data_IF_467517198194
#
_entry.id   IF_467517198194
#
_cell.length_a   1.000
_cell.length_b   1.000
_cell.length_c   1.000
_cell.angle_alpha   90.00
_cell.angle_beta   90.00
_cell.angle_gamma   90.00
#
_symmetry.space_group_name_H-M   'P 1'
#
loop_
_entity.id
_entity.type
_entity.pdbx_description
1 polymer ?
#
# COMPACT_ATOMS: atom_id res chain seq x y z
N UNK A 1 24.87 18.41 1.20
CA UNK A 1 24.08 17.68 -0.13
C UNK A 1 22.62 16.83 0.13
N UNK A 2 22.21 17.44 -0.85
CA UNK A 2 20.83 16.39 -1.03
C UNK A 2 20.97 14.95 -1.38
N UNK A 3 20.99 13.64 -0.33
CA UNK A 3 21.02 12.49 -1.21
C UNK A 3 19.36 12.05 -1.39
N UNK A 4 19.68 11.83 -2.82
CA UNK A 4 18.17 11.48 -3.17
C UNK A 4 17.74 10.14 -2.94
N UNK A 5 16.59 9.67 -1.74
CA UNK A 5 16.00 8.46 -1.52
C UNK A 5 15.19 8.47 -2.64
N UNK A 6 14.63 7.12 -2.44
CA UNK A 6 13.28 6.58 -3.10
C UNK A 6 12.92 5.13 -2.38
N UNK A 7 11.81 4.89 -2.51
CA UNK A 7 11.35 3.87 -1.75
C UNK A 7 10.78 2.90 -2.76
N UNK A 8 11.59 1.64 -2.88
CA UNK A 8 11.13 0.39 -3.98
C UNK A 8 10.26 -0.59 -2.90
N UNK A 9 8.53 -0.68 -3.03
CA UNK A 9 7.89 -1.68 -2.59
C UNK A 9 7.93 -2.82 -3.22
N UNK A 10 7.58 -3.92 -3.20
CA UNK A 10 7.13 -5.12 -4.10
C UNK A 10 5.88 -5.10 -4.15
N UNK A 11 5.34 -5.40 -5.16
CA UNK A 11 3.90 -5.97 -5.68
C UNK A 11 3.41 -6.79 -4.59
N UNK A 12 3.83 -7.73 -4.48
CA UNK A 12 3.37 -8.39 -3.48
C UNK A 12 2.96 -8.16 -2.04
N UNK A 13 4.03 -7.43 -1.44
CA UNK A 13 4.56 -7.12 -0.22
C UNK A 13 3.23 -6.02 0.19
N UNK A 14 3.04 -5.26 -1.23
CA UNK A 14 1.93 -4.17 -1.24
C UNK A 14 0.86 -4.48 -1.21
N UNK A 15 0.22 -5.72 -1.91
CA UNK A 15 -1.12 -6.77 -2.34
C UNK A 15 -1.17 -7.29 -1.03
N UNK A 16 -0.40 -7.85 -0.06
CA UNK A 16 -0.51 -8.38 1.44
C UNK A 16 -0.84 -7.20 2.29
N UNK A 17 -0.07 -5.59 2.14
CA UNK A 17 -0.35 -4.87 3.11
C UNK A 17 -1.68 -4.19 2.68
N UNK A 18 -2.38 -4.10 1.57
CA UNK A 18 -3.75 -3.57 1.55
C UNK A 18 -4.49 -4.87 2.04
N UNK A 19 -4.44 -6.16 1.49
CA UNK A 19 -5.11 -7.27 1.98
C UNK A 19 -5.28 -6.84 3.51
N UNK A 20 -3.84 -7.41 4.75
CA UNK A 20 -4.49 -6.91 6.09
C UNK A 20 -4.88 -6.03 6.67
N UNK A 21 -4.70 -4.39 5.73
CA UNK A 21 -5.35 -3.62 6.21
C UNK A 21 -6.97 -3.33 5.95
N UNK A 22 -7.11 -4.14 4.57
CA UNK A 22 -8.41 -4.17 4.63
C UNK A 22 -9.97 -5.06 5.55
N UNK A 23 -9.05 -6.33 6.63
CA UNK A 23 -9.25 -6.99 7.72
C UNK A 23 -9.71 -6.09 8.38
N UNK A 24 -8.93 -5.00 8.72
CA UNK A 24 -9.09 -4.23 10.23
C UNK A 24 -10.34 -2.31 9.67
N UNK A 25 -11.13 -2.99 10.65
CA UNK A 25 -11.80 -1.94 11.04
C UNK A 25 -11.49 -0.64 11.69
N UNK A 26 -9.91 -1.05 12.15
CA UNK A 26 -9.91 0.23 13.03
C UNK A 26 -8.28 0.64 12.50
N UNK A 27 -7.70 1.77 13.39
CA UNK A 27 -6.31 1.59 12.64
C UNK A 27 -5.36 1.03 13.52
N UNK A 28 -4.49 0.39 12.13
CA UNK A 28 -3.61 -0.52 12.28
C UNK A 28 -2.34 0.31 12.54
N UNK A 29 -1.06 -0.56 12.72
CA UNK A 29 0.00 -0.25 12.57
C UNK A 29 1.07 -1.22 12.35
N UNK A 30 2.09 -1.32 11.89
CA UNK A 30 3.33 -1.89 11.90
C UNK A 30 4.59 -1.84 11.22
N UNK A 31 5.11 -3.28 10.91
CA UNK A 31 6.35 -3.30 10.42
C UNK A 31 6.84 -3.37 8.95
N UNK A 32 8.05 -2.63 8.37
CA UNK A 32 7.91 -2.80 7.23
C UNK A 32 9.37 -3.75 6.96
N UNK A 33 9.40 -4.57 6.13
CA UNK A 33 10.73 -5.27 5.93
C UNK A 33 11.53 -5.46 5.26
N UNK A 34 13.01 -5.57 4.96
CA UNK A 34 13.85 -5.39 3.69
C UNK A 34 15.07 -4.68 3.82
N UNK A 35 15.82 -4.09 2.79
CA UNK A 35 17.09 -3.95 2.63
C UNK A 35 17.13 -2.31 2.24
N UNK A 36 18.39 -1.52 2.02
CA UNK A 36 19.10 -0.52 1.80
C UNK A 36 20.17 -0.85 0.95
N UNK A 37 19.51 -0.41 -0.68
CA UNK A 37 20.57 -0.46 -2.00
C UNK A 37 21.14 0.79 -2.27
N UNK A 38 22.09 1.11 -1.86
CA UNK A 38 23.36 2.10 -2.55
C UNK A 38 23.41 2.43 -4.30
N UNK A 39 22.78 3.08 -5.14
CA UNK A 39 22.92 3.08 -6.39
C UNK A 39 23.89 4.09 -6.88
N UNK A 40 24.79 3.88 -7.24
CA UNK A 40 26.09 4.92 -8.02
C UNK A 40 24.94 5.27 -9.32
N UNK A 41 25.04 6.58 -9.72
CA UNK A 41 24.81 6.99 -10.86
C UNK A 41 25.48 7.77 -11.60
N UNK A 42 26.43 7.64 -12.34
CA UNK A 42 27.39 8.05 -13.40
C UNK A 42 26.92 8.86 -14.07
N UNK A 43 26.24 10.37 -14.42
CA UNK A 43 26.21 11.57 -15.16
C UNK A 43 27.03 11.64 -16.04
N UNK A 44 27.33 11.44 -16.81
CA UNK A 44 27.94 12.74 -18.16
C UNK A 44 27.21 13.84 -19.11
N UNK A 45 28.30 14.93 -18.06
CA UNK A 45 27.38 16.39 -18.43
C UNK A 45 27.96 16.34 -20.01
N UNK A 46 27.40 17.39 -20.67
CA UNK A 46 27.55 17.74 -21.92
C UNK A 46 28.98 18.55 -21.73
N UNK A 47 29.97 19.43 -21.08
CA UNK A 47 30.54 19.29 -20.88
C UNK A 47 32.29 18.41 -20.36
N UNK A 48 32.11 16.98 -21.09
CA UNK A 48 32.21 15.55 -20.87
C UNK A 48 32.69 15.27 -19.14
N UNK A 49 32.50 15.71 -18.44
CA UNK A 49 32.43 16.23 -16.69
C UNK A 49 31.57 15.18 -16.50
N UNK A 50 31.85 13.83 -15.52
CA UNK A 50 31.68 12.96 -15.01
C UNK A 50 31.45 13.28 -13.63
N UNK A 51 29.90 13.14 -13.19
CA UNK A 51 29.12 13.64 -11.99
C UNK A 51 28.86 12.25 -11.46
N UNK A 52 29.38 11.79 -10.22
CA UNK A 52 28.83 10.71 -9.71
C UNK A 52 27.77 10.77 -8.70
N UNK A 53 26.54 10.36 -8.21
CA UNK A 53 25.44 10.75 -7.82
C UNK A 53 25.21 9.51 -6.78
N UNK A 54 24.99 9.27 -6.06
CA UNK A 54 24.75 8.25 -4.64
C UNK A 54 23.18 8.08 -3.95
N UNK A 55 22.95 7.70 -5.16
CA UNK A 55 21.20 7.04 -4.68
C UNK A 55 20.93 6.55 -3.64
N UNK A 56 20.20 6.54 -2.71
CA UNK A 56 19.67 5.59 -1.71
C UNK A 56 18.24 5.19 -1.71
N UNK A 57 17.93 3.91 -2.00
CA UNK A 57 17.06 3.02 -2.08
C UNK A 57 16.44 2.08 -0.89
N UNK A 58 15.31 2.28 -0.34
CA UNK A 58 15.07 1.17 0.57
C UNK A 58 14.30 0.62 -0.23
N UNK A 59 14.41 -0.88 -0.20
CA UNK A 59 13.77 -1.76 -0.91
C UNK A 59 12.69 -2.71 0.28
N UNK A 60 11.33 -2.41 0.30
CA UNK A 60 10.49 -3.04 1.01
C UNK A 60 9.63 -4.79 0.18
N UNK A 61 10.52 -5.75 0.83
CA UNK A 61 9.87 -6.89 0.23
C UNK A 61 8.66 -7.75 1.34
N UNK A 62 8.67 -7.13 2.51
CA UNK A 62 7.45 -7.96 3.51
C UNK A 62 7.25 -6.74 4.39
N UNK A 63 6.19 -7.56 4.99
CA UNK A 63 5.67 -6.56 6.26
C UNK A 63 4.94 -7.70 7.14
N UNK A 64 5.34 -6.64 8.42
CA UNK A 64 4.74 -7.67 9.53
C UNK A 64 3.45 -6.48 10.09
N UNK A 65 1.89 -7.19 9.98
CA UNK A 65 0.77 -6.27 10.53
C UNK A 65 1.00 -6.54 12.00
N UNK A 66 0.51 -5.78 12.89
CA UNK A 66 0.76 -5.72 14.46
C UNK A 66 -0.80 -4.60 14.93
N UNK A 67 -1.52 -6.04 14.92
CA UNK A 67 -2.88 -5.84 15.72
C UNK A 67 -3.03 -5.09 16.64
N UNK A 68 -2.02 -5.00 17.94
CA UNK A 68 -2.14 -3.95 19.59
C UNK A 68 -0.96 -3.44 19.25
N UNK A 69 -1.17 -2.22 19.61
CA UNK A 69 0.04 -1.28 20.17
C UNK A 69 0.81 -1.57 21.40
N UNK A 70 1.10 -3.08 21.64
CA UNK A 70 1.51 -3.11 23.23
C UNK A 70 3.20 -3.00 23.47
N UNK A 71 4.32 -2.50 22.48
CA UNK A 71 5.07 -2.08 22.48
C UNK A 71 5.16 -0.67 22.95
N UNK A 72 4.04 -0.01 22.63
CA UNK A 72 3.72 1.58 23.14
C UNK A 72 3.01 2.07 23.87
N UNK A 73 4.10 1.78 25.32
CA UNK A 73 2.78 2.73 26.78
C UNK A 73 3.28 4.10 27.00
N UNK A 74 2.81 4.79 27.69
CA UNK A 74 3.12 5.88 28.09
C UNK A 74 3.47 6.94 27.79
N UNK A 75 3.75 6.99 26.16
CA UNK A 75 4.49 7.70 25.44
C UNK A 75 6.02 7.11 24.86
N UNK A 76 6.47 6.18 25.17
CA UNK A 76 7.69 5.01 24.89
C UNK A 76 7.58 3.98 24.48
N UNK A 77 8.47 3.62 23.70
CA UNK A 77 8.60 2.50 22.98
C UNK A 77 9.33 1.21 24.11
N UNK A 78 8.88 0.15 24.17
CA UNK A 78 9.14 -0.61 24.81
C UNK A 78 9.77 -2.23 24.08
N UNK A 79 11.49 -1.75 23.89
CA UNK A 79 12.46 -2.69 23.34
C UNK A 79 12.20 -4.10 23.49
N UNK A 80 11.97 -4.41 24.65
CA UNK A 80 11.44 -6.12 25.05
C UNK A 80 11.02 -6.78 24.47
N UNK A 81 9.84 -5.90 24.34
CA UNK A 81 8.38 -6.45 23.82
C UNK A 81 8.89 -6.27 22.63
N UNK A 82 9.14 -5.62 21.51
CA UNK A 82 9.49 -5.35 20.33
C UNK A 82 10.58 -5.78 20.01
N UNK A 83 11.25 -6.13 20.32
CA UNK A 83 12.28 -7.82 19.84
C UNK A 83 11.49 -8.95 20.45
N UNK A 84 10.92 -9.08 21.39
CA UNK A 84 10.37 -10.27 21.25
C UNK A 84 9.03 -10.67 20.60
N UNK A 85 8.11 -9.38 19.78
CA UNK A 85 7.33 -9.68 18.91
C UNK A 85 7.81 -9.92 17.53
N UNK A 86 9.15 -8.98 17.16
CA UNK A 86 9.74 -9.14 15.80
C UNK A 86 10.76 -10.46 15.60
N UNK A 87 11.59 -10.88 17.06
CA UNK A 87 12.41 -11.77 16.74
C UNK A 87 13.68 -11.69 15.82
N UNK A 88 13.82 -12.45 15.01
CA UNK A 88 14.66 -12.40 13.77
C UNK A 88 14.68 -11.85 12.67
N UNK A 89 13.67 -11.03 13.01
CA UNK A 89 12.79 -9.99 11.55
C UNK A 89 13.30 -8.32 12.22
N UNK A 90 13.44 -8.40 13.66
CA UNK A 90 14.26 -7.04 14.05
C UNK A 90 15.46 -6.46 13.56
N UNK A 91 16.15 -6.69 13.08
CA UNK A 91 17.12 -6.45 11.95
C UNK A 91 16.84 -5.93 10.69
N UNK A 92 16.04 -6.79 10.04
CA UNK A 92 15.13 -6.57 8.83
C UNK A 92 14.71 -5.53 8.63
N UNK A 93 13.78 -4.50 9.86
CA UNK A 93 13.37 -3.31 9.46
C UNK A 93 13.65 -2.22 9.40
N UNK A 94 13.22 -1.74 8.00
CA UNK A 94 13.64 -0.52 7.28
C UNK A 94 12.65 0.80 7.56
N UNK A 95 11.08 0.22 7.99
CA UNK A 95 10.48 1.41 8.18
C UNK A 95 9.24 0.85 8.65
N UNK A 96 8.17 1.89 9.16
CA UNK A 96 7.05 1.51 9.83
C UNK A 96 5.63 1.78 8.55
N UNK A 97 4.55 1.23 8.89
CA UNK A 97 3.67 1.45 8.49
C UNK A 97 2.49 2.35 9.59
N UNK A 98 1.88 2.93 9.35
CA UNK A 98 0.07 3.35 10.18
C UNK A 98 -0.96 3.62 9.00
N UNK A 99 -1.46 2.73 9.44
CA UNK A 99 -3.23 2.61 8.27
C UNK A 99 -4.82 3.21 9.29
N UNK A 100 -5.13 4.10 8.33
CA UNK A 100 -5.96 5.14 8.95
C UNK A 100 -7.22 5.18 8.42
N UNK A 101 -8.39 4.64 8.26
CA UNK A 101 -9.95 4.24 7.74
C UNK A 101 -10.45 5.72 7.78
N UNK A 102 -9.86 6.64 7.58
CA UNK A 102 -10.15 8.19 7.66
C UNK A 102 -9.88 9.22 6.83
N UNK A 103 -10.38 10.32 6.21
CA UNK A 103 -9.78 10.87 4.96
C UNK A 103 -8.88 12.27 5.43
N UNK A 104 -8.64 12.16 6.60
CA UNK A 104 -7.35 12.57 7.01
C UNK A 104 -6.41 12.49 7.55
N UNK A 105 -5.05 11.81 6.94
CA UNK A 105 -3.93 11.26 7.22
C UNK A 105 -3.20 12.77 7.83
N UNK A 106 -3.11 12.60 9.59
CA UNK A 106 -2.65 13.82 10.03
C UNK A 106 -1.38 12.89 10.88
N UNK A 107 0.08 13.63 10.69
CA UNK A 107 0.68 12.89 11.20
C UNK A 107 1.20 13.85 12.52
N UNK A 108 0.28 12.96 13.09
CA UNK A 108 0.49 13.52 15.44
C UNK A 108 1.43 13.36 15.80
N UNK A 109 1.79 14.38 16.92
CA UNK A 109 2.76 14.10 17.96
C UNK A 109 3.00 12.75 18.43
N UNK A 110 2.04 11.92 18.17
CA UNK A 110 2.74 10.83 19.12
C UNK A 110 3.32 9.70 17.83
N UNK A 111 2.64 9.82 16.75
CA UNK A 111 3.43 9.29 15.29
C UNK A 111 5.10 10.52 14.84
N UNK A 112 5.26 11.40 15.12
CA UNK A 112 6.73 11.93 15.40
C UNK A 112 7.58 11.18 16.63
N UNK A 113 6.62 11.38 17.63
CA UNK A 113 7.56 10.33 18.97
C UNK A 113 7.54 9.49 18.80
N UNK A 114 7.13 8.59 17.99
CA UNK A 114 7.09 7.22 17.91
C UNK A 114 8.26 6.79 16.89
N UNK A 115 8.15 7.37 15.57
CA UNK A 115 8.98 7.52 14.60
C UNK A 115 10.47 7.89 14.70
N UNK A 116 11.12 8.65 16.01
CA UNK A 116 11.86 9.19 16.64
C UNK A 116 12.61 7.69 17.34
N UNK A 117 11.76 7.26 18.13
CA UNK A 117 12.13 6.30 19.08
C UNK A 117 12.16 4.79 18.09
N UNK A 118 11.43 4.78 17.23
CA UNK A 118 11.95 3.64 16.15
C UNK A 118 13.37 4.08 15.30
N UNK A 119 13.59 5.33 14.91
CA UNK A 119 15.05 5.97 14.60
C UNK A 119 16.17 5.54 15.77
N UNK A 120 15.87 5.64 16.32
CA UNK A 120 16.86 5.56 17.34
C UNK A 120 17.52 4.13 17.75
N UNK A 121 16.29 3.29 17.51
CA UNK A 121 16.46 1.85 17.72
C UNK A 121 16.62 0.44 16.99
N UNK A 122 16.54 0.81 15.64
CA UNK A 122 16.31 0.26 15.01
C UNK A 122 18.28 -0.21 14.11
N UNK A 123 18.67 -0.62 13.32
CA UNK A 123 19.98 -0.27 12.71
C UNK A 123 20.04 0.38 11.76
N UNK A 124 19.36 0.91 11.15
CA UNK A 124 19.07 1.96 9.68
C UNK A 124 19.28 2.91 9.73
N UNK A 125 20.16 3.69 9.24
CA UNK A 125 20.73 5.09 8.85
C UNK A 125 19.68 5.91 8.75
N UNK A 126 19.72 6.88 10.28
CA UNK A 126 18.59 7.71 10.98
C UNK A 126 17.83 8.56 9.88
N UNK A 127 18.31 8.37 8.66
CA UNK A 127 18.24 9.64 7.37
C UNK A 127 17.44 8.98 6.31
N UNK A 128 17.17 7.81 6.41
CA UNK A 128 16.28 6.23 5.64
C UNK A 128 15.03 5.64 6.54
N UNK A 129 15.32 5.65 8.02
CA UNK A 129 14.28 5.32 8.53
C UNK A 129 13.12 5.79 8.24
N UNK A 130 11.99 4.98 8.07
CA UNK A 130 11.05 5.79 7.04
C UNK A 130 9.84 5.49 7.72
N UNK A 131 8.31 6.14 7.32
CA UNK A 131 7.00 5.87 7.78
C UNK A 131 6.13 5.88 6.59
N UNK A 132 5.63 4.71 6.76
CA UNK A 132 4.00 4.89 5.50
C UNK A 132 3.11 5.12 6.09
N UNK A 133 2.39 6.08 5.70
CA UNK A 133 1.21 6.27 5.54
C UNK A 133 -0.15 5.51 4.74
N UNK A 134 -0.84 4.77 5.15
CA UNK A 134 -2.17 3.79 4.50
C UNK A 134 -2.69 4.65 4.42
N UNK A 135 -4.09 5.32 3.81
CA UNK A 135 -5.08 5.65 3.85
C UNK A 135 -6.30 4.70 2.99
N UNK A 136 -7.39 4.92 3.51
CA UNK A 136 -8.60 4.05 2.59
C UNK A 136 -9.69 5.12 3.18
N UNK A 137 -10.07 5.32 1.47
CA UNK A 137 -11.50 5.95 1.20
C UNK A 137 -12.42 5.37 0.84
N UNK A 138 -13.88 5.72 1.04
CA UNK A 138 -14.51 5.07 0.36
C UNK A 138 -15.61 6.62 0.02
N UNK A 139 -16.15 6.17 -1.41
CA UNK A 139 -17.35 7.13 -1.88
C UNK A 139 -18.61 6.72 -0.68
N UNK A 140 -19.25 8.11 -1.01
CA UNK A 140 -20.47 7.71 0.19
C UNK A 140 -21.43 6.78 0.20
N UNK A 141 -21.34 5.99 -1.50
CA UNK A 141 -22.32 5.19 -1.77
C UNK A 141 -21.57 3.64 -1.69
N UNK A 142 -20.52 3.66 -1.29
CA UNK A 142 -19.48 2.61 -1.11
C UNK A 142 -19.28 1.81 -2.19
N UNK A 143 -19.75 2.70 -3.55
CA UNK A 143 -19.50 1.74 -5.05
C UNK A 143 -17.86 1.86 -5.60
N UNK A 144 -16.92 3.07 -4.92
CA UNK A 144 -15.86 3.22 -4.85
C UNK A 144 -15.14 3.20 -3.80
N UNK A 145 -13.34 2.51 -3.90
CA UNK A 145 -12.73 2.93 -2.97
C UNK A 145 -11.33 3.20 -3.30
N UNK A 146 -10.70 4.22 -2.73
CA UNK A 146 -10.14 4.09 -2.72
C UNK A 146 -8.44 4.45 -2.04
N UNK A 147 -7.45 4.10 -2.48
CA UNK A 147 -6.42 3.79 -1.48
C UNK A 147 -5.20 4.73 -1.81
N UNK A 148 -4.62 5.40 -1.03
CA UNK A 148 -3.42 6.26 -0.95
C UNK A 148 -2.06 5.93 -0.05
N UNK A 149 -0.90 5.64 -0.37
CA UNK A 149 -0.22 5.63 0.32
C UNK A 149 1.01 6.88 0.26
N UNK A 150 1.92 7.19 0.85
CA UNK A 150 2.66 8.40 1.47
C UNK A 150 3.80 7.48 2.40
N UNK A 151 4.98 7.76 1.63
CA UNK A 151 6.39 7.52 2.34
C UNK A 151 6.77 8.71 2.99
N UNK A 152 7.27 9.11 4.14
CA UNK A 152 8.02 10.00 4.89
C UNK A 152 8.91 9.54 5.41
N UNK A 153 10.21 10.56 5.25
CA UNK A 153 11.55 9.85 6.36
C UNK A 153 11.75 11.84 7.08
N UNK A 154 12.24 11.29 8.01
CA UNK A 154 12.69 12.37 8.87
C UNK A 154 14.23 12.97 8.83
N UNK A 155 14.29 14.15 7.90
CA UNK A 155 15.72 14.63 7.77
C UNK A 155 15.88 16.12 7.79
N UNK A 156 17.05 16.32 8.18
CA UNK A 156 17.34 18.08 8.74
C UNK A 156 16.26 18.75 9.50
N UNK A 157 15.71 17.74 10.27
CA UNK A 157 14.87 18.36 11.16
C UNK A 157 13.60 18.61 10.51
N UNK A 158 13.37 18.44 9.66
CA UNK A 158 11.98 18.02 9.12
C UNK A 158 11.28 16.74 8.22
N UNK A 159 10.35 16.21 8.16
CA UNK A 159 9.46 15.86 7.12
C UNK A 159 9.63 15.48 6.17
N UNK A 160 10.09 15.03 5.11
CA UNK A 160 10.06 14.68 3.70
C UNK A 160 9.52 13.49 3.03
N UNK A 161 8.68 14.06 2.18
CA UNK A 161 7.66 12.93 1.21
C UNK A 161 9.28 12.36 0.19
N UNK A 162 8.86 11.05 0.32
CA UNK A 162 9.69 10.29 -0.71
C UNK A 162 9.01 9.74 -1.71
N UNK A 163 10.00 9.47 -2.80
CA UNK A 163 9.23 8.94 -4.10
C UNK A 163 8.88 7.41 -3.89
N UNK A 164 7.53 7.18 -4.56
CA UNK A 164 7.65 4.90 -4.24
C UNK A 164 7.80 4.77 -5.35
N UNK A 165 8.08 3.97 -5.78
CA UNK A 165 8.14 2.52 -6.78
C UNK A 165 7.87 1.44 -6.20
N UNK A 166 6.58 1.12 -7.43
CA UNK A 166 6.53 -0.13 -7.41
C UNK A 166 6.68 -1.28 -8.99
N UNK A 167 7.43 -1.75 -8.46
CA UNK A 167 8.34 -2.50 -9.76
C UNK A 167 7.19 -3.41 -10.67
N UNK A 168 7.07 -3.74 -11.18
CA UNK A 168 6.58 -4.06 -12.39
C UNK A 168 7.02 -4.83 -14.03
N UNK A 169 6.27 -6.07 -14.07
CA UNK A 169 7.00 -6.43 -16.14
C UNK A 169 6.93 -5.99 -16.56
N UNK A 170 6.00 -4.72 -16.78
CA UNK A 170 6.31 -3.62 -17.93
C UNK A 170 7.16 -2.65 -17.94
N UNK A 171 7.96 -2.82 -17.37
CA UNK A 171 9.06 -1.65 -17.08
C UNK A 171 10.41 -2.12 -18.04
N UNK A 172 10.44 -1.24 -19.13
CA UNK A 172 11.60 -1.89 -20.04
C UNK A 172 13.18 -1.97 -19.60
N UNK A 173 13.34 -3.56 -19.31
CA UNK A 173 14.43 -4.19 -19.03
C UNK A 173 15.76 -3.99 -20.24
N UNK A 174 15.40 -3.03 -20.60
CA UNK A 174 16.71 -2.64 -22.13
C UNK A 174 17.72 -2.07 -21.67
N UNK A 175 18.23 -2.09 -19.89
CA UNK A 175 19.92 -1.56 -19.75
C UNK A 175 20.48 -3.06 -18.81
N UNK A 176 21.23 -3.03 -18.97
CA UNK A 176 22.17 -4.03 -17.89
C UNK A 176 22.23 -3.15 -16.09
N UNK A 177 21.61 -4.59 -15.75
CA UNK A 177 21.38 -4.20 -14.04
C UNK A 177 22.56 -4.42 -13.61
N UNK A 178 22.82 -3.22 -12.60
CA UNK A 178 23.77 -3.13 -11.84
C UNK A 178 24.16 -4.62 -10.91
N UNK A 179 25.00 -5.20 -10.67
CA UNK A 179 25.02 -6.36 -9.83
C UNK A 179 24.37 -5.64 -8.61
N UNK A 180 23.35 -6.53 -7.90
CA UNK A 180 22.54 -6.36 -6.35
C UNK A 180 22.87 -7.50 -5.68
N UNK A 181 22.40 -7.44 -4.34
CA UNK A 181 22.93 -8.93 -3.42
C UNK A 181 21.38 -9.33 -3.93
N UNK A 182 21.24 -10.94 -4.17
CA UNK A 182 20.12 -11.68 -4.63
C UNK A 182 19.85 -11.95 -3.02
N UNK A 183 18.39 -12.13 -3.01
CA UNK A 183 17.64 -12.38 -1.48
C UNK A 183 18.27 -13.96 -1.26
N UNK A 184 18.70 -14.07 0.07
CA UNK A 184 19.01 -14.67 1.13
C UNK A 184 18.05 -16.56 0.72
N UNK A 185 16.81 -16.25 0.79
CA UNK A 185 16.35 -17.66 0.28
C UNK A 185 16.06 -18.04 -0.71
N UNK A 186 16.78 -16.63 -2.22
CA UNK A 186 16.68 -17.02 -3.80
C UNK A 186 18.61 -17.71 -3.87
N UNK A 187 18.97 -17.78 -2.91
CA UNK A 187 20.70 -17.71 -2.96
C UNK A 187 20.79 -19.27 -2.37
N UNK A 188 19.77 -19.80 -1.35
CA UNK A 188 19.66 -21.32 -1.13
C UNK A 188 18.75 -22.11 -2.11
N UNK A 189 17.70 -21.38 -2.70
CA UNK A 189 17.66 -22.21 -3.73
C UNK A 189 18.38 -22.56 -5.10
N UNK A 190 19.00 -21.20 -5.29
CA UNK A 190 20.36 -21.43 -6.38
C UNK A 190 21.73 -22.25 -6.26
N UNK A 191 21.90 -22.61 -4.79
CA UNK A 191 22.88 -23.50 -3.99
C UNK A 191 21.96 -25.19 -4.31
N UNK A 192 21.23 -25.46 -4.03
CA UNK A 192 20.33 -26.73 -4.46
C UNK A 192 20.58 -27.18 -5.68
N UNK A 193 20.55 -26.46 -6.78
CA UNK A 193 21.09 -26.59 -7.96
C UNK A 193 22.26 -27.58 -8.30
N UNK A 194 21.96 -28.94 -8.21
CA UNK A 194 24.05 -30.20 -8.73
C UNK A 194 24.23 -29.54 -10.41
N UNK A 195 23.42 -28.49 -11.13
CA UNK A 195 23.81 -28.31 -11.84
C UNK A 195 24.61 -27.75 -12.51
N UNK A 196 26.01 -27.46 -13.52
CA UNK A 196 26.82 -26.27 -13.75
C UNK A 196 26.25 -25.70 -14.49
N UNK A 197 25.79 -23.95 -13.76
CA UNK A 197 25.27 -23.72 -14.50
C UNK A 197 26.28 -22.28 -15.18
N UNK A 198 26.98 -22.47 -15.45
CA UNK A 198 28.56 -21.47 -15.90
C UNK A 198 28.90 -22.46 -17.58
N UNK A 199 28.93 -23.26 -17.63
CA UNK A 199 29.02 -24.51 -18.47
C UNK A 199 27.59 -24.90 -19.43
N UNK A 200 26.37 -24.64 -18.91
CA UNK A 200 25.49 -24.97 -19.47
C UNK A 200 24.68 -24.26 -20.73
N UNK A 201 24.26 -24.17 -21.77
CA UNK A 201 23.82 -23.40 -22.72
C UNK A 201 22.48 -22.37 -21.44
N UNK A 202 22.77 -20.84 -21.60
CA UNK A 202 21.72 -20.46 -20.84
C UNK A 202 20.51 -20.73 -20.71
N UNK A 203 19.54 -20.42 -21.81
CA UNK A 203 18.48 -21.53 -22.04
C UNK A 203 17.67 -22.42 -21.16
N UNK A 204 18.78 -23.42 -20.83
CA UNK A 204 18.59 -24.92 -20.10
C UNK A 204 18.98 -24.15 -18.76
N UNK A 205 19.68 -23.41 -18.17
CA UNK A 205 20.24 -22.53 -16.90
C UNK A 205 18.86 -22.25 -16.69
N UNK A 206 18.35 -21.11 -17.08
CA UNK A 206 17.38 -20.39 -17.20
C UNK A 206 16.34 -21.13 -16.53
N UNK A 207 15.69 -22.42 -17.28
CA UNK A 207 15.00 -23.15 -17.35
C UNK A 207 14.55 -23.99 -16.07
N UNK A 208 15.80 -24.28 -15.36
CA UNK A 208 16.10 -24.99 -14.23
C UNK A 208 15.92 -24.54 -13.11
N UNK A 209 17.03 -23.09 -13.34
CA UNK A 209 16.43 -22.00 -11.90
C UNK A 209 14.85 -21.71 -12.00
N UNK A 210 14.07 -21.62 -13.26
CA UNK A 210 12.78 -21.28 -13.11
C UNK A 210 11.96 -23.11 -12.39
N UNK A 211 12.12 -24.11 -13.03
CA UNK A 211 11.55 -24.81 -12.22
C UNK A 211 11.87 -25.35 -10.52
N UNK A 212 13.22 -24.65 -10.33
CA UNK A 212 13.72 -25.27 -9.13
C UNK A 212 12.97 -23.95 -8.06
N UNK A 213 12.77 -22.56 -8.48
CA UNK A 213 11.92 -21.32 -8.01
C UNK A 213 10.55 -22.16 -7.81
N UNK A 214 10.12 -22.88 -9.17
CA UNK A 214 8.34 -22.99 -9.07
C UNK A 214 7.94 -24.50 -7.74
N UNK A 215 9.13 -25.34 -7.63
CA UNK A 215 9.02 -26.44 -7.01
C UNK A 215 9.18 -25.79 -5.71
N UNK A 216 10.36 -25.11 -5.09
CA UNK A 216 10.04 -24.07 -3.36
C UNK A 216 9.08 -23.38 -3.56
N UNK A 217 7.94 -22.09 -4.56
CA UNK A 217 6.79 -21.95 -4.34
C UNK A 217 5.71 -23.02 -4.18
N UNK A 218 5.67 -24.15 -4.81
CA UNK A 218 4.58 -25.20 -4.28
C UNK A 218 4.81 -25.53 -3.12
N UNK A 219 5.86 -25.91 -2.61
CA UNK A 219 5.93 -25.68 -1.35
C UNK A 219 5.95 -25.52 -0.52
N UNK A 220 5.98 -24.10 -0.19
CA UNK A 220 5.83 -23.16 0.64
C UNK A 220 4.35 -22.80 0.50
N UNK A 221 3.66 -22.71 -0.79
CA UNK A 221 2.29 -22.53 -0.41
C UNK A 221 1.36 -23.91 0.26
N UNK A 222 2.12 -25.24 0.25
CA UNK A 222 1.33 -25.99 0.43
C UNK A 222 1.79 -26.07 2.29
N UNK A 223 2.83 -25.72 2.58
CA UNK A 223 3.10 -25.03 3.85
C UNK A 223 2.10 -23.97 4.87
N UNK A 224 2.17 -22.93 3.72
CA UNK A 224 1.34 -22.29 4.13
C UNK A 224 -0.39 -22.03 4.41
N UNK A 225 -0.78 -23.20 3.61
CA UNK A 225 -2.09 -23.54 3.70
C UNK A 225 -2.51 -24.36 4.76
N UNK A 226 -1.30 -24.84 5.38
CA UNK A 226 -1.49 -25.85 6.78
C UNK A 226 -1.29 -24.84 7.61
N UNK A 227 -0.89 -23.61 7.64
CA UNK A 227 0.00 -22.88 8.81
C UNK A 227 -1.93 -21.50 8.39
N UNK A 228 -2.25 -21.16 7.77
CA UNK A 228 -3.42 -20.32 7.14
C UNK A 228 -4.42 -21.06 8.44
N UNK A 229 -4.82 -22.06 7.58
CA UNK A 229 -5.77 -22.73 8.67
C UNK A 229 -5.69 -23.41 10.55
N UNK A 230 -4.21 -23.27 10.74
CA UNK A 230 -4.20 -23.26 12.35
C UNK A 230 -3.96 -21.79 12.70
N UNK A 231 -3.88 -21.05 11.92
CA UNK A 231 -3.90 -19.29 12.13
C UNK A 231 -5.63 -19.26 12.61
N UNK A 232 -6.11 -19.19 11.53
CA UNK A 232 -7.77 -19.73 11.72
C UNK A 232 -8.38 -20.40 12.84
N UNK A 233 -8.12 -21.46 13.22
CA UNK A 233 -8.76 -22.45 14.24
C UNK A 233 -8.33 -21.57 15.59
N UNK A 234 -6.87 -21.25 15.65
CA UNK A 234 -6.64 -20.13 16.94
C UNK A 234 -7.48 -18.91 17.42
N UNK A 235 -7.65 -18.18 16.19
CA UNK A 235 -7.97 -16.99 15.82
C UNK A 235 -9.51 -16.87 16.29
N UNK A 236 -10.59 -18.34 15.91
CA UNK A 236 -11.81 -18.41 16.71
C UNK A 236 -11.55 -18.90 17.81
N UNK A 237 -10.68 -19.71 18.52
CA UNK A 237 -10.68 -20.10 19.99
C UNK A 237 -10.33 -18.78 20.46
N UNK A 238 -9.91 -18.00 20.04
CA UNK A 238 -9.36 -16.37 20.97
C UNK A 238 -10.14 -15.73 20.91
N UNK A 239 -11.26 -15.58 20.25
CA UNK A 239 -12.44 -14.95 19.47
C UNK A 239 -13.44 -15.48 20.92
N UNK A 240 -13.77 -16.98 21.06
CA UNK A 240 -14.49 -18.00 21.94
C UNK A 240 -14.06 -17.21 23.32
N UNK A 241 -12.82 -17.64 23.38
CA UNK A 241 -12.30 -17.00 25.11
C UNK A 241 -12.63 -15.67 25.74
N UNK A 242 -12.16 -14.79 24.91
CA UNK A 242 -12.49 -13.20 25.08
C UNK A 242 -13.63 -13.09 25.32
N UNK A 243 -14.81 -13.50 24.61
CA UNK A 243 -16.41 -13.53 24.69
C UNK A 243 -16.58 -14.74 26.34
N UNK A 244 -15.76 -15.41 26.18
CA UNK A 244 -16.53 -16.34 27.90
C UNK A 244 -15.75 -15.66 28.74
N UNK A 245 -14.81 -14.66 28.81
CA UNK A 245 -14.17 -13.99 29.71
C UNK A 245 -15.11 -12.83 30.49
N UNK A 246 -15.78 -13.17 31.50
CA UNK A 246 -16.91 -11.79 31.74
C UNK A 246 -16.47 -11.49 32.76
N UNK A 247 -16.45 -9.77 32.74
CA UNK A 247 -16.35 -8.59 33.28
C UNK A 247 -15.51 -8.47 34.98
N UNK A 248 -14.78 -9.42 35.08
CA UNK A 248 -13.88 -9.41 36.02
C UNK A 248 -12.53 -8.43 36.36
N UNK A 249 -12.81 -8.16 35.37
CA UNK A 249 -11.79 -6.46 34.91
C UNK A 249 -12.61 -5.22 35.30
N UNK A 250 -13.82 -5.58 35.64
CA UNK A 250 -14.35 -3.89 35.45
C UNK A 250 -14.06 -3.33 37.05
N UNK A 251 -13.77 -3.76 37.95
CA UNK A 251 -13.17 -3.47 39.34
C UNK A 251 -12.44 -2.29 39.49
N UNK A 252 -11.11 -2.94 38.57
CA UNK A 252 -9.92 -2.31 38.29
C UNK A 252 -9.84 -1.19 36.74
N UNK A 253 -11.01 -0.88 36.30
CA UNK A 253 -10.86 0.17 35.60
C UNK A 253 -11.10 1.58 36.11
N UNK A 254 -12.06 1.60 36.72
CA UNK A 254 -12.37 2.86 37.39
C UNK A 254 -11.52 4.21 38.21
N UNK A 255 -10.64 3.72 38.75
CA UNK A 255 -9.29 3.92 38.69
C UNK A 255 -8.30 4.71 37.64
N UNK A 256 -8.64 4.69 36.98
CA UNK A 256 -7.95 5.49 35.38
C UNK A 256 -8.69 6.18 34.71
N UNK A 257 -9.97 6.33 34.80
CA UNK A 257 -11.02 6.94 33.98
C UNK A 257 -11.22 8.72 34.62
N UNK A 258 -10.90 9.59 35.75
CA UNK A 258 -10.83 10.39 36.48
C UNK A 258 -9.74 11.56 35.78
N UNK A 259 -9.08 11.38 34.64
CA UNK A 259 -8.10 12.10 34.17
C UNK A 259 -8.53 12.26 32.55
N UNK A 260 -9.31 12.09 32.42
CA UNK A 260 -10.10 12.33 30.76
C UNK A 260 -11.57 12.95 30.83
N UNK A 261 -11.79 13.84 31.57
CA UNK A 261 -12.97 14.61 31.20
C UNK A 261 -12.54 15.97 32.07
N UNK A 262 -11.79 16.61 31.77
CA UNK A 262 -11.49 18.24 31.49
C UNK A 262 -10.77 19.04 29.92
N UNK A 263 -12.00 18.83 29.05
CA UNK A 263 -11.91 20.15 27.77
C UNK A 263 -13.15 20.14 27.18
N UNK A 264 -14.20 19.33 27.58
CA UNK A 264 -15.55 20.11 26.41
C UNK A 264 -16.90 20.29 27.10
N UNK A 265 -16.71 21.43 27.83
CA UNK A 265 -17.99 22.42 28.15
C UNK A 265 -17.52 24.08 28.55
N UNK A 266 -17.81 24.63 27.75
CA UNK A 266 -18.35 25.67 27.59
C UNK A 266 -19.35 25.77 25.79
N UNK A 267 -19.69 26.64 25.58
CA UNK A 267 -20.55 26.82 24.08
C UNK A 267 -21.74 25.58 24.36
N UNK A 268 -23.19 26.27 24.43
CA UNK A 268 -24.14 26.74 24.44
C UNK A 268 -25.12 27.20 25.73
N UNK A 269 -24.94 27.45 26.86
CA UNK A 269 -26.36 28.46 27.15
C UNK A 269 -26.92 29.41 26.28
N UNK A 270 -28.19 28.67 25.57
CA UNK A 270 -29.96 29.67 25.74
C UNK A 270 -30.70 28.75 25.40
N UNK A 271 -32.07 29.49 26.47
CA UNK A 271 -32.93 28.44 26.83
C UNK A 271 -34.02 27.69 25.74
N UNK A 272 -34.47 26.93 26.31
CA UNK A 272 -36.20 26.47 26.28
C UNK A 272 -37.57 28.00 25.94
N UNK A 273 -37.93 27.89 24.99
CA UNK A 273 -39.12 28.24 24.83
C UNK A 273 -40.19 26.72 23.70
N UNK A 274 -40.17 25.60 25.02
CA UNK A 274 -41.61 25.55 24.82
C UNK A 274 -42.60 24.82 23.66
N UNK A 275 -42.41 23.09 24.05
CA UNK A 275 -44.01 22.92 23.67
C UNK A 275 -45.05 23.36 23.96
N UNK A 276 -46.16 23.52 23.51
CA UNK A 276 -47.41 24.02 23.52
C UNK A 276 -48.60 24.36 22.42
N UNK A 277 -49.11 23.54 22.18
CA UNK A 277 -50.51 23.71 21.64
C UNK A 277 -50.97 23.19 20.27
N UNK A 278 -51.83 21.88 20.54
CA UNK A 278 -52.84 21.52 19.58
C UNK A 278 -53.97 22.39 19.82
N UNK A 279 -54.43 22.64 18.87
CA UNK A 279 -55.77 22.83 18.56
C UNK A 279 -56.00 23.23 16.86
N UNK A 280 -56.49 22.75 15.72
CA UNK A 280 -57.14 23.75 15.15
C UNK A 280 -58.64 24.38 15.36
N UNK A 281 -58.68 25.53 14.11
CA UNK A 281 -59.66 25.38 12.91
C UNK A 281 -59.69 25.57 11.53
N UNK A 282 -60.30 25.06 11.02
CA UNK A 282 -60.75 25.10 9.63
C UNK A 282 -61.56 26.71 9.42
N UNK A 283 -60.60 27.13 8.21
CA UNK A 283 -61.42 27.26 6.98
C UNK A 283 -60.87 28.75 5.75
N UNK A 284 -60.73 28.36 4.66
CA UNK A 284 -60.57 29.12 3.42
C UNK A 284 -60.10 30.67 3.24
N UNK A 285 -59.61 30.44 2.53
CA UNK A 285 -59.64 31.69 1.17
C UNK A 285 -58.36 31.96 0.51
N UNK A 286 -58.75 31.93 -0.99
CA UNK A 286 -57.80 31.89 -1.76
C UNK A 286 -56.94 33.11 -1.96
N UNK A 287 -56.10 33.21 -2.69
CA UNK A 287 -55.66 34.27 -3.83
C UNK A 287 -54.00 33.39 -4.37
N UNK A 288 -54.56 33.78 -5.81
CA UNK A 288 -53.77 32.73 -6.84
C UNK A 288 -52.39 33.59 -7.29
N UNK A 289 -51.73 33.32 -7.76
CA UNK A 289 -51.20 33.28 -8.95
C UNK A 289 -49.76 32.89 -9.70
N UNK A 290 -50.50 32.37 -10.98
CA UNK A 290 -49.66 31.40 -12.07
C UNK A 290 -48.33 30.50 -11.80
N UNK A 291 -48.65 29.93 -12.68
CA UNK A 291 -48.48 29.53 -14.36
C UNK A 291 -49.03 28.11 -15.30
N UNK A 292 -50.00 27.83 -15.83
CA UNK A 292 -49.86 26.74 -16.79
C UNK A 292 -49.04 26.14 -17.56
N UNK A 293 -48.84 25.29 -17.75
CA UNK A 293 -49.24 24.47 -18.67
C UNK A 293 -49.84 24.62 -19.60
N UNK A 294 -48.86 24.21 -20.67
CA UNK A 294 -49.97 22.85 -21.79
C UNK A 294 -48.92 22.76 -22.63
N UNK A 295 -49.46 21.86 -23.41
CA UNK A 295 -49.04 20.15 -24.52
C UNK A 295 -48.26 20.46 -25.62
N UNK A 296 -47.06 19.72 -26.50
CA UNK A 296 -47.37 18.88 -27.84
C UNK A 296 -47.19 19.49 -29.45
N UNK A 297 -46.28 18.90 -29.97
CA UNK A 297 -46.39 18.93 -31.44
C UNK A 297 -45.85 20.06 -32.39
N UNK A 298 -44.80 20.00 -32.66
CA UNK A 298 -44.86 19.16 -34.37
C UNK A 298 -43.36 19.09 -35.04
N UNK A 299 -43.55 18.53 -36.21
CA UNK A 299 -42.63 17.58 -36.85
C UNK A 299 -42.17 17.83 -38.00
N UNK A 300 -40.51 17.61 -38.55
CA UNK A 300 -40.10 17.43 -39.10
C UNK A 300 -39.35 18.18 -40.52
N UNK A 301 -38.55 18.29 -40.95
CA UNK A 301 -37.36 17.50 -41.50
C UNK A 301 -36.17 18.14 -41.71
N UNK A 302 -34.67 17.88 -42.23
CA UNK A 302 -34.10 16.71 -42.98
C UNK A 302 -32.65 16.92 -42.98
N UNK A 303 -32.09 15.53 -43.40
CA UNK A 303 -30.36 15.93 -44.33
C UNK A 303 -29.69 14.95 -42.96
N UNK A 304 -29.01 13.95 -43.33
CA UNK A 304 -28.42 13.21 -44.13
C UNK A 304 -28.39 11.73 -44.13
N UNK A 305 -28.54 10.85 -45.74
CA UNK A 305 -28.17 9.48 -45.33
C UNK A 305 -26.19 9.67 -45.77
N UNK A 306 -25.77 7.88 -45.83
CA UNK A 306 -24.79 7.53 -46.42
C UNK A 306 -23.94 7.32 -44.89
N UNK A 307 -23.28 6.42 -44.35
CA UNK A 307 -22.80 4.92 -45.20
C UNK A 307 -22.50 3.99 -44.13
N UNK A 308 -23.57 2.85 -44.71
CA UNK A 308 -23.45 1.22 -43.28
C UNK A 308 -22.67 0.61 -44.83
N UNK A 309 -21.68 -0.21 -44.77
CA UNK A 309 -21.23 -1.12 -45.44
C UNK A 309 -19.80 -0.89 -45.52
N UNK A 310 -18.90 -1.87 -44.77
CA UNK A 310 -17.89 -2.97 -45.05
C UNK A 310 -17.47 -3.42 -44.16
N UNK A 311 -18.00 -4.80 -44.10
CA UNK A 311 -17.17 -6.04 -43.41
C UNK A 311 -17.49 -7.11 -44.45
N UNK A 312 -16.75 -7.95 -45.12
CA UNK A 312 -16.00 -8.92 -45.67
C UNK A 312 -14.96 -8.90 -46.91
N UNK A 313 -14.73 -10.15 -46.78
CA UNK A 313 -12.93 -10.13 -47.61
C UNK A 313 -14.05 -11.20 -49.09
N UNK A 314 -13.22 -10.96 -50.12
CA UNK A 314 -11.95 -12.02 -50.27
C UNK A 314 -10.81 -12.46 -50.89
N UNK A 315 -10.07 -13.29 -51.58
CA UNK A 315 -8.54 -13.33 -51.91
C UNK A 315 -8.80 -13.53 -53.13
N UNK A 316 -7.35 -13.19 -53.83
CA UNK A 316 -6.81 -14.03 -55.12
C UNK A 316 -5.68 -13.48 -55.15
N UNK A 317 -4.62 -14.67 -55.78
CA UNK A 317 -3.39 -14.61 -55.78
C UNK A 317 -2.76 -13.62 -57.60
N UNK A 318 -1.79 -12.90 -57.38
CA UNK A 318 -0.78 -13.55 -58.94
C UNK A 318 0.63 -13.71 -58.82
N UNK A 319 1.21 -13.80 -59.56
CA UNK A 319 2.88 -14.07 -59.33
C UNK A 319 3.62 -13.05 -60.12
N UNK A 320 4.74 -12.41 -60.01
CA UNK A 320 5.92 -12.17 -61.15
C UNK A 320 7.15 -12.83 -60.15
N UNK A 321 8.12 -12.70 -61.06
CA UNK A 321 9.99 -13.03 -60.22
C UNK A 321 10.72 -11.78 -61.07
N UNK A 322 12.03 -11.38 -60.33
CA UNK A 322 12.58 -10.62 -60.81
C UNK A 322 13.94 -11.45 -59.79
N UNK A 323 14.91 -11.66 -59.19
CA UNK A 323 16.26 -12.17 -60.29
C UNK A 323 17.23 -10.75 -60.48
N UNK A 324 18.19 -10.27 -60.22
CA UNK A 324 19.23 -9.77 -59.92
C UNK A 324 19.77 -9.55 -58.93
N UNK A 325 21.12 -10.32 -58.33
CA UNK A 325 22.65 -9.41 -58.95
C UNK A 325 23.18 -8.40 -57.78
N UNK A 326 24.05 -7.90 -57.23
CA UNK A 326 25.15 -8.61 -57.18
C UNK A 326 26.41 -7.54 -56.71
N UNK A 327 27.69 -8.08 -55.82
CA UNK A 327 28.74 -7.18 -55.38
C UNK A 327 28.54 -6.62 -54.24
N UNK A 328 29.31 -6.70 -53.49
CA UNK A 328 30.95 -6.32 -52.81
C UNK A 328 31.33 -4.99 -53.45
N UNK A 329 31.21 -4.22 -52.11
CA UNK A 329 32.76 -3.78 -52.22
C UNK A 329 32.76 -4.52 -50.30
#
# INVERSE_FOLDING_TARGET
MFQPASVYLSGPAFSFLLYETSKSTIRQNGFLLGDIVHKEITTITDNEQKQVDISKIIKINSVIPCSSNHYFSKGRVDKDKLQEFLGSNFSKVVAWYKYEPSSTVKFTLKDRALHKQFRELFTVPQDLFSVCFLLMESADNYASYYYQQTFMRYHNGNFDKISLCIPNLSEPNNSYKTSEPASETFNEILSSITMDIENVKGVVAITEIGNAVQKSIDKTVSELTEAEKQLFDLEEEVKILRKKQPLNNRSDVENVNEVHNCEELSRNKDSSILELIENSPESKNKSTLHTENETASTKTADISKEVKKRSELPKTRKKTKARGQGRKF
#
